data_IF_563755134725
#
_entry.id   IF_563755134725
#
_cell.length_a   1.000
_cell.length_b   1.000
_cell.length_c   1.000
_cell.angle_alpha   90.00
_cell.angle_beta   90.00
_cell.angle_gamma   90.00
#
_symmetry.space_group_name_H-M   'P 1'
#
loop_
_entity.id
_entity.type
_entity.pdbx_description
1 polymer ?
#
# COMPACT_ATOMS: atom_id res chain seq x y z
N UNK A 1 2.71 5.78 -15.56
CA UNK A 1 2.47 5.91 -17.09
C UNK A 1 1.26 4.64 -17.31
N UNK A 2 -0.29 5.05 -17.22
CA UNK A 2 -0.90 4.63 -18.02
C UNK A 2 -1.35 5.69 -19.44
N UNK A 3 -0.82 5.31 -20.17
CA UNK A 3 -1.14 5.74 -21.63
C UNK A 3 -2.60 5.33 -21.42
N UNK A 4 -3.27 5.97 -22.48
CA UNK A 4 -4.33 6.18 -22.88
C UNK A 4 -5.02 4.80 -23.35
N UNK A 5 -5.71 4.02 -22.83
CA UNK A 5 -6.04 2.47 -23.37
C UNK A 5 -7.06 2.65 -24.49
N UNK A 6 -6.77 1.69 -25.41
CA UNK A 6 -7.60 2.03 -27.19
C UNK A 6 -8.76 1.53 -26.15
N UNK A 7 -10.02 2.16 -26.92
CA UNK A 7 -11.62 1.52 -26.62
C UNK A 7 -11.95 0.85 -27.60
N UNK A 8 -11.11 -0.54 -27.18
CA UNK A 8 -11.78 -1.97 -28.27
C UNK A 8 -11.61 -2.53 -26.63
N UNK A 9 -12.30 -3.81 -27.03
CA UNK A 9 -12.16 -5.14 -26.21
C UNK A 9 -10.84 -5.90 -25.65
N UNK A 10 -10.09 -5.63 -26.55
CA UNK A 10 -8.71 -5.98 -26.44
C UNK A 10 -8.30 -4.70 -25.00
N UNK A 11 -8.21 -3.48 -25.18
CA UNK A 11 -7.65 -2.15 -24.41
C UNK A 11 -8.82 -2.32 -23.29
N UNK A 12 -10.04 -2.71 -23.40
CA UNK A 12 -10.48 -2.91 -21.44
C UNK A 12 -10.17 -3.81 -21.44
N UNK A 13 -10.20 -5.39 -21.73
CA UNK A 13 -9.72 -6.19 -20.90
C UNK A 13 -7.83 -5.99 -20.49
N UNK A 14 -7.50 -5.05 -21.16
CA UNK A 14 -5.84 -4.66 -20.91
C UNK A 14 -5.56 -3.92 -19.83
N UNK A 15 -6.83 -2.62 -19.84
CA UNK A 15 -7.14 -1.64 -18.68
C UNK A 15 -7.53 -2.25 -17.69
N UNK A 16 -8.48 -3.44 -17.28
CA UNK A 16 -8.99 -4.01 -16.53
C UNK A 16 -7.79 -5.35 -15.81
N UNK A 17 -6.75 -5.87 -16.49
CA UNK A 17 -5.62 -6.54 -16.19
C UNK A 17 -4.91 -5.62 -15.21
N UNK A 18 -4.42 -4.50 -15.91
CA UNK A 18 -3.74 -3.36 -15.61
C UNK A 18 -3.78 -2.84 -13.84
N UNK A 19 -5.39 -2.79 -13.86
CA UNK A 19 -6.11 -2.21 -13.01
C UNK A 19 -6.39 -3.53 -11.82
N UNK A 20 -5.94 -4.58 -11.90
CA UNK A 20 -5.60 -5.33 -10.95
C UNK A 20 -3.85 -5.44 -10.76
N UNK A 21 -3.17 -5.20 -11.43
CA UNK A 21 -1.76 -5.05 -10.87
C UNK A 21 -1.55 -4.02 -10.41
N UNK A 22 -1.89 -2.49 -10.82
CA UNK A 22 -2.18 -1.31 -10.14
C UNK A 22 -3.16 -1.03 -9.53
N UNK A 23 -3.87 -2.29 -9.08
CA UNK A 23 -5.03 -2.37 -7.96
C UNK A 23 -4.92 -1.93 -7.02
N UNK A 24 -5.48 -1.17 -6.19
CA UNK A 24 -5.09 -1.17 -4.66
C UNK A 24 -5.91 -1.98 -3.93
N UNK A 25 -6.63 -3.06 -4.25
CA UNK A 25 -7.24 -4.38 -3.97
C UNK A 25 -6.62 -5.24 -3.37
N UNK A 26 -7.11 -5.80 -2.21
CA UNK A 26 -6.24 -6.74 -1.27
C UNK A 26 -5.47 -7.73 -3.26
N UNK A 27 -4.55 -8.22 -3.18
CA UNK A 27 -4.06 -9.04 -3.99
C UNK A 27 -4.22 -10.35 -3.89
N UNK A 28 -5.13 -10.83 -5.37
CA UNK A 28 -5.11 -11.91 -5.79
C UNK A 28 -4.37 -12.20 -6.54
N UNK A 29 -3.50 -13.12 -7.00
CA UNK A 29 -2.86 -13.70 -7.73
C UNK A 29 -3.42 -14.75 -8.34
N UNK A 30 -4.29 -15.55 -8.54
CA UNK A 30 -5.06 -15.95 -8.83
C UNK A 30 -6.11 -15.31 -9.91
N UNK A 31 -6.74 -14.06 -9.34
CA UNK A 31 -7.61 -13.25 -10.35
C UNK A 31 -6.31 -12.61 -11.21
N UNK A 32 -5.28 -12.20 -10.76
CA UNK A 32 -4.53 -11.90 -11.86
C UNK A 32 -3.81 -12.03 -12.91
N UNK A 33 -4.11 -13.85 -12.73
CA UNK A 33 -3.80 -15.37 -13.57
C UNK A 33 -4.79 -15.49 -14.84
N UNK A 34 -5.75 -15.22 -14.31
CA UNK A 34 -7.01 -15.67 -14.66
C UNK A 34 -7.51 -14.08 -15.38
N UNK A 35 -7.38 -13.08 -15.01
CA UNK A 35 -7.12 -11.67 -16.28
C UNK A 35 -6.48 -11.73 -16.77
N UNK A 36 -5.33 -12.41 -17.25
CA UNK A 36 -3.87 -12.30 -17.46
C UNK A 36 -4.32 -13.39 -19.07
N UNK A 37 -4.83 -14.52 -18.57
CA UNK A 37 -5.65 -15.27 -19.65
C UNK A 37 -6.72 -15.00 -20.35
N UNK A 38 -8.01 -14.57 -19.61
CA UNK A 38 -8.68 -13.72 -20.89
C UNK A 38 -8.60 -12.78 -21.44
N UNK A 39 -6.77 -11.96 -20.82
CA UNK A 39 -6.65 -10.93 -22.12
C UNK A 39 -5.85 -12.06 -23.24
N UNK A 40 -5.10 -12.90 -22.97
CA UNK A 40 -4.67 -14.01 -24.47
C UNK A 40 -6.15 -14.11 -25.12
N UNK A 41 -6.91 -14.45 -24.53
CA UNK A 41 -7.69 -14.55 -25.40
C UNK A 41 -8.68 -13.63 -26.48
N UNK A 42 -8.35 -12.55 -25.90
CA UNK A 42 -9.55 -11.91 -26.51
C UNK A 42 -7.90 -11.47 -27.76
N UNK A 43 -6.84 -11.33 -27.22
CA UNK A 43 -5.82 -10.28 -28.26
C UNK A 43 -5.41 -11.39 -28.59
N UNK A 44 -5.70 -13.06 -29.38
CA UNK A 44 -5.71 -14.10 -30.08
C UNK A 44 -7.01 -13.68 -30.51
N UNK A 45 -8.42 -12.99 -30.98
CA UNK A 45 -9.48 -12.76 -31.58
C UNK A 45 -9.37 -11.69 -32.03
N UNK A 46 -8.72 -10.85 -31.38
CA UNK A 46 -8.81 -9.30 -32.48
C UNK A 46 -7.29 -8.73 -33.17
N UNK A 47 -6.40 -9.40 -32.67
CA UNK A 47 -4.77 -9.20 -33.05
C UNK A 47 -4.34 -10.41 -33.58
N UNK A 48 -4.57 -11.48 -34.18
CA UNK A 48 -4.30 -12.84 -34.18
C UNK A 48 -2.71 -12.77 -34.64
N UNK A 49 -2.41 -11.70 -35.66
CA UNK A 49 -0.54 -11.70 -35.84
C UNK A 49 -0.09 -10.76 -35.00
N UNK A 50 -0.57 -10.32 -33.95
CA UNK A 50 0.46 -10.03 -32.70
C UNK A 50 1.24 -10.84 -31.78
N UNK A 51 2.26 -10.54 -31.40
CA UNK A 51 2.83 -11.92 -30.71
C UNK A 51 1.98 -11.70 -28.96
N UNK A 52 2.67 -12.83 -28.74
CA UNK A 52 1.82 -13.19 -27.44
C UNK A 52 2.70 -13.72 -26.47
N UNK A 53 2.98 -13.14 -25.12
CA UNK A 53 3.11 -12.30 -24.10
C UNK A 53 3.57 -10.86 -24.91
N UNK A 54 2.90 -10.01 -24.70
CA UNK A 54 3.66 -8.92 -25.59
C UNK A 54 4.95 -7.89 -25.31
N UNK A 55 5.06 -8.17 -26.18
CA UNK A 55 6.90 -8.12 -26.17
C UNK A 55 7.12 -6.45 -25.20
N UNK A 56 7.89 -6.81 -24.04
CA UNK A 56 8.38 -5.47 -23.70
C UNK A 56 9.89 -5.25 -23.22
N UNK A 57 10.36 -4.34 -22.38
CA UNK A 57 11.85 -4.45 -21.87
C UNK A 57 11.69 -4.25 -20.53
N UNK A 58 13.08 -4.61 -19.87
CA UNK A 58 13.61 -4.21 -18.88
C UNK A 58 14.26 -2.88 -18.78
N UNK A 59 14.33 -2.34 -17.61
CA UNK A 59 14.71 -1.03 -17.52
C UNK A 59 16.39 -0.84 -17.89
N UNK A 60 16.97 -1.75 -18.09
CA UNK A 60 18.20 -1.87 -18.67
C UNK A 60 17.97 -2.23 -20.17
N UNK A 61 17.44 -2.11 -20.84
CA UNK A 61 16.93 -2.48 -22.15
C UNK A 61 16.45 -3.59 -22.70
N UNK A 62 17.07 -4.67 -21.74
CA UNK A 62 17.21 -5.90 -22.08
C UNK A 62 15.64 -6.70 -22.60
N UNK A 63 15.68 -7.16 -23.57
CA UNK A 63 14.14 -7.89 -24.31
C UNK A 63 13.34 -8.38 -23.24
N UNK A 64 12.08 -8.10 -22.88
CA UNK A 64 10.98 -8.78 -22.15
C UNK A 64 9.79 -9.39 -22.43
N UNK A 65 9.09 -9.78 -22.09
CA UNK A 65 7.61 -10.39 -22.19
C UNK A 65 6.62 -9.93 -21.15
N UNK A 66 5.13 -9.13 -21.35
CA UNK A 66 4.40 -8.51 -20.22
C UNK A 66 3.54 -10.20 -20.02
N UNK A 67 4.36 -10.65 -18.61
CA UNK A 67 3.87 -11.58 -17.70
C UNK A 67 3.24 -11.11 -16.85
N UNK A 68 2.47 -11.91 -16.08
CA UNK A 68 2.28 -11.79 -14.56
C UNK A 68 3.47 -11.53 -13.60
N UNK A 69 4.57 -12.90 -13.75
CA UNK A 69 5.70 -12.58 -13.34
C UNK A 69 6.67 -11.52 -13.75
N UNK A 70 6.72 -11.10 -14.75
CA UNK A 70 7.21 -9.77 -15.19
C UNK A 70 7.00 -8.72 -14.65
N UNK A 71 5.72 -8.51 -14.38
CA UNK A 71 5.08 -6.85 -13.20
C UNK A 71 5.03 -7.64 -12.03
N UNK A 72 4.90 -8.77 -11.30
CA UNK A 72 5.44 -8.85 -9.83
C UNK A 72 7.05 -8.67 -9.64
N UNK A 73 7.65 -9.16 -10.52
CA UNK A 73 9.38 -9.13 -10.34
C UNK A 73 9.52 -7.44 -10.67
N UNK A 74 9.05 -6.49 -11.26
CA UNK A 74 9.24 -5.20 -11.25
C UNK A 74 8.70 -4.88 -9.76
N UNK A 75 7.83 -5.14 -9.43
CA UNK A 75 6.88 -4.65 -7.82
C UNK A 75 8.07 -5.06 -6.66
N UNK A 76 8.45 -6.27 -7.06
CA UNK A 76 9.23 -6.62 -5.97
C UNK A 76 10.60 -5.93 -5.93
N UNK A 77 11.12 -5.70 -7.21
CA UNK A 77 12.32 -4.94 -7.65
C UNK A 77 12.40 -3.87 -6.93
N UNK A 78 11.57 -2.92 -6.82
CA UNK A 78 11.27 -1.66 -6.19
C UNK A 78 11.86 -1.64 -4.51
N UNK A 79 11.54 -2.39 -4.04
CA UNK A 79 11.30 -2.60 -2.99
C UNK A 79 12.76 -3.48 -2.44
N UNK A 80 13.17 -4.36 -3.50
CA UNK A 80 14.34 -5.16 -2.59
C UNK A 80 15.77 -4.12 -2.85
N UNK A 81 15.67 -3.13 -3.56
CA UNK A 81 16.75 -2.12 -3.43
C UNK A 81 17.05 -1.13 -2.07
N UNK A 82 15.96 -1.25 -0.88
CA UNK A 82 15.62 -0.74 0.02
C UNK A 82 16.38 -1.03 1.04
N UNK A 83 17.61 -0.47 2.31
CA UNK A 83 17.63 -1.02 3.22
C UNK A 83 16.55 -1.64 4.23
N UNK A 84 16.97 -3.02 4.54
CA UNK A 84 16.22 -3.35 4.91
C UNK A 84 16.14 -3.08 6.72
N UNK A 85 15.47 -2.90 7.41
CA UNK A 85 15.26 -2.12 9.07
C UNK A 85 14.50 -3.62 9.65
N UNK A 86 15.27 -3.91 10.94
CA UNK A 86 14.69 -4.64 12.30
C UNK A 86 13.11 -3.83 12.45
N UNK A 87 12.50 -5.03 12.71
CA UNK A 87 10.95 -4.73 13.34
C UNK A 87 11.03 -3.74 14.52
N UNK A 88 11.96 -4.37 15.83
CA UNK A 88 12.24 -3.38 16.96
C UNK A 88 12.83 -2.12 16.57
N UNK A 89 13.50 -1.51 15.46
CA UNK A 89 13.75 -0.21 15.10
C UNK A 89 12.46 0.72 15.12
N UNK A 90 11.89 -0.05 14.14
CA UNK A 90 10.39 0.62 13.34
C UNK A 90 9.70 0.38 14.58
N UNK A 91 9.61 -0.27 15.79
CA UNK A 91 8.53 -0.33 16.70
C UNK A 91 9.74 0.88 18.01
N UNK A 92 10.89 1.28 17.74
CA UNK A 92 11.46 1.89 18.50
C UNK A 92 10.89 3.54 17.63
N UNK A 93 10.75 3.48 16.64
CA UNK A 93 10.06 5.14 16.43
C UNK A 93 9.16 5.46 16.63
N UNK A 94 7.85 3.97 16.02
CA UNK A 94 7.14 4.05 16.49
C UNK A 94 6.24 4.58 17.97
N UNK A 95 7.36 4.58 19.13
CA UNK A 95 7.50 4.92 20.28
C UNK A 95 7.51 6.54 20.51
N UNK A 96 7.78 7.07 19.67
CA UNK A 96 7.92 9.14 19.38
C UNK A 96 6.43 9.39 19.42
N UNK A 97 5.60 8.46 18.32
CA UNK A 97 4.08 8.77 18.55
C UNK A 97 3.49 8.79 19.74
N UNK A 98 3.94 8.55 20.45
CA UNK A 98 3.28 8.26 22.02
C UNK A 98 2.76 10.22 22.44
N UNK A 99 1.42 10.44 22.63
CA UNK A 99 1.23 11.03 22.67
C UNK A 99 0.40 11.79 21.47
N UNK A 100 0.59 11.55 20.32
CA UNK A 100 -0.12 12.15 19.40
C UNK A 100 -1.41 11.58 18.99
N UNK A 101 -1.97 12.82 18.40
CA UNK A 101 -3.53 12.62 18.34
C UNK A 101 -3.73 12.52 16.96
N UNK A 102 -4.79 11.58 16.64
CA UNK A 102 -5.05 11.45 15.37
C UNK A 102 -6.11 12.40 14.74
N UNK A 103 -5.28 12.88 13.74
CA UNK A 103 -6.62 14.43 12.77
C UNK A 103 -7.60 13.73 11.85
N UNK A 104 -7.32 12.90 11.12
CA UNK A 104 -7.82 12.15 9.89
C UNK A 104 -7.57 10.91 9.94
N UNK A 105 -8.62 10.26 9.47
CA UNK A 105 -8.77 9.25 9.29
C UNK A 105 -9.87 9.20 7.73
N UNK A 106 -9.25 8.29 6.52
CA UNK A 106 -9.29 8.27 5.45
C UNK A 106 -9.69 6.82 5.36
N UNK A 107 -10.93 6.45 4.92
CA UNK A 107 -11.04 5.00 4.38
C UNK A 107 -11.43 5.34 2.43
N UNK A 108 -10.64 5.10 1.74
CA UNK A 108 -10.61 4.84 0.90
C UNK A 108 -11.37 4.00 0.10
N UNK A 109 -12.08 4.30 -0.74
CA UNK A 109 -12.95 3.02 -1.15
C UNK A 109 -12.82 2.70 -2.88
N UNK A 110 -12.32 3.68 -3.22
CA UNK A 110 -12.20 3.20 -4.52
C UNK A 110 -11.45 2.84 -5.18
N UNK A 111 -10.28 2.37 -3.89
CA UNK A 111 -8.82 2.07 -3.42
C UNK A 111 -8.63 0.73 -3.45
N UNK A 112 -9.81 -0.10 -2.62
CA UNK A 112 -9.77 -1.33 -2.45
C UNK A 112 -10.04 -0.81 -0.64
N UNK A 113 -9.56 -1.98 0.81
CA UNK A 113 -10.16 -1.47 1.64
C UNK A 113 -8.95 -1.17 2.20
N UNK A 114 -8.46 0.34 1.41
CA UNK A 114 -7.31 1.06 2.16
C UNK A 114 -7.97 2.09 3.29
N UNK A 115 -7.09 1.81 4.76
CA UNK A 115 -6.77 3.19 5.64
C UNK A 115 -5.56 3.91 5.93
N UNK A 116 -5.91 5.38 5.35
CA UNK A 116 -5.22 5.94 5.83
C UNK A 116 -5.62 7.01 7.24
N UNK A 117 -4.64 6.90 7.96
CA UNK A 117 -4.32 7.15 9.49
C UNK A 117 -3.60 8.48 9.55
N UNK A 118 -4.01 10.04 9.75
CA UNK A 118 -3.00 11.17 9.89
C UNK A 118 -2.96 11.50 11.74
N UNK A 119 -1.22 11.50 11.79
CA UNK A 119 -1.29 11.82 13.52
C UNK A 119 -0.67 13.35 13.42
N UNK A 120 -1.12 14.08 14.66
CA UNK A 120 -0.59 15.38 14.75
C UNK A 120 0.06 15.33 16.32
N UNK A 121 1.19 15.91 16.20
CA UNK A 121 1.34 16.78 17.52
C UNK A 121 0.17 16.89 18.30
N UNK A 122 0.17 16.57 19.73
CA UNK A 122 -0.54 16.98 21.13
C UNK A 122 0.73 18.07 21.86
N UNK A 123 0.47 19.59 21.21
CA UNK A 123 1.19 20.69 21.87
C UNK A 123 0.77 21.78 22.03
N UNK A 124 -0.13 22.69 22.30
CA UNK A 124 -0.12 23.80 22.65
C UNK A 124 0.23 25.23 21.91
N UNK A 125 0.83 25.17 20.88
CA UNK A 125 1.31 26.25 20.31
C UNK A 125 1.32 26.30 18.75
N UNK A 126 1.52 25.06 18.36
CA UNK A 126 1.34 25.24 16.42
C UNK A 126 0.83 23.68 16.51
N UNK A 127 0.26 22.97 15.83
CA UNK A 127 -0.46 21.85 14.92
C UNK A 127 0.83 21.02 13.70
N UNK A 128 2.13 20.20 14.32
CA UNK A 128 2.98 20.15 13.15
C UNK A 128 2.38 18.35 13.09
N UNK A 129 2.36 17.90 11.53
CA UNK A 129 1.81 16.65 11.20
C UNK A 129 3.21 15.98 11.81
N UNK A 130 2.64 15.06 12.17
CA UNK A 130 4.05 14.12 13.17
C UNK A 130 4.21 12.69 12.23
N UNK A 131 2.91 12.24 11.78
CA UNK A 131 3.19 10.83 10.52
C UNK A 131 1.96 10.65 10.10
N UNK A 132 2.33 9.49 9.43
CA UNK A 132 0.72 8.96 8.38
C UNK A 132 0.71 7.17 8.77
N UNK A 133 0.05 6.73 9.07
CA UNK A 133 -0.06 5.56 8.57
C UNK A 133 -0.94 4.91 7.35
N UNK A 134 -0.30 4.62 6.55
CA UNK A 134 -1.16 3.77 5.49
C UNK A 134 -1.44 2.44 5.27
N UNK A 135 -2.36 2.06 5.21
CA UNK A 135 -2.70 0.61 5.37
C UNK A 135 -3.63 -0.18 4.14
N UNK A 136 -2.96 -1.02 3.32
CA UNK A 136 -3.29 -1.54 2.02
C UNK A 136 -3.89 -2.99 2.04
N UNK A 137 -3.75 -3.59 3.27
CA UNK A 137 -4.11 -5.09 3.76
C UNK A 137 -5.26 -4.84 4.60
N UNK A 138 -5.44 -6.02 5.62
CA UNK A 138 -6.13 -5.79 6.45
C UNK A 138 -6.01 -5.31 7.34
N UNK A 139 -7.20 -4.59 8.46
CA UNK A 139 -7.01 -4.14 9.13
C UNK A 139 -8.71 -4.15 10.09
N UNK A 140 -8.35 -3.49 11.48
CA UNK A 140 -9.79 -3.29 12.37
C UNK A 140 -9.34 -2.69 13.16
N UNK A 141 -10.15 -1.97 13.59
CA UNK A 141 -10.66 -0.94 14.61
C UNK A 141 -11.83 -1.32 15.72
N UNK A 142 -11.29 -1.68 16.96
CA UNK A 142 -11.74 -2.48 18.21
C UNK A 142 -12.29 -1.31 18.81
N UNK A 143 -13.22 -1.14 19.42
CA UNK A 143 -13.91 -0.45 20.62
C UNK A 143 -12.99 -0.74 22.20
N UNK A 144 -13.69 0.29 22.44
CA UNK A 144 -12.73 -0.01 24.27
C UNK A 144 -13.84 -1.07 25.18
N UNK A 145 -14.98 -0.86 24.49
CA UNK A 145 -15.94 -1.99 25.18
C UNK A 145 -16.13 -2.87 24.02
N UNK A 146 -16.29 -4.24 24.46
CA UNK A 146 -17.00 -5.02 23.52
C UNK A 146 -18.59 -4.99 23.24
N UNK A 147 -19.14 -4.92 22.52
CA UNK A 147 -20.02 -4.73 22.07
C UNK A 147 -20.42 -5.92 20.99
N UNK A 148 -21.36 -6.55 20.91
CA UNK A 148 -21.85 -8.09 20.44
C UNK A 148 -21.58 -7.47 19.05
N UNK A 149 -20.18 -8.16 17.63
CA UNK A 149 -19.76 -8.09 16.55
C UNK A 149 -21.47 -8.15 16.34
N UNK A 150 -22.16 -7.38 15.18
CA UNK A 150 -22.72 -7.50 13.72
C UNK A 150 -21.71 -7.25 12.89
N UNK A 151 -22.07 -8.19 12.11
CA UNK A 151 -21.17 -8.02 11.14
C UNK A 151 -21.44 -7.07 9.68
N UNK A 152 -20.21 -7.11 8.99
CA UNK A 152 -20.37 -5.48 7.56
C UNK A 152 -20.25 -4.83 8.15
N UNK A 153 -19.49 -4.01 7.59
CA UNK A 153 -19.44 -2.51 7.83
C UNK A 153 -18.61 -1.53 9.04
N UNK A 154 -18.37 -2.12 9.95
CA UNK A 154 -17.79 -1.60 11.24
C UNK A 154 -16.52 -1.51 11.27
N UNK A 155 -15.76 -2.03 11.15
CA UNK A 155 -14.14 -1.30 11.04
C UNK A 155 -14.37 0.11 10.72
N UNK A 156 -14.57 0.76 9.47
CA UNK A 156 -14.40 2.12 9.09
C UNK A 156 -15.61 3.22 10.03
N UNK A 157 -16.34 2.78 10.44
CA UNK A 157 -16.87 3.61 11.62
C UNK A 157 -16.32 3.79 12.60
N UNK A 158 -15.63 2.55 13.60
CA UNK A 158 -14.67 2.28 14.58
C UNK A 158 -13.59 3.15 14.14
N UNK A 159 -12.86 2.82 13.22
CA UNK A 159 -11.72 3.65 12.72
C UNK A 159 -11.99 5.50 12.60
N UNK A 160 -13.15 5.83 11.83
CA UNK A 160 -13.18 7.42 11.89
C UNK A 160 -13.70 7.70 13.85
N UNK A 161 -13.63 7.11 14.47
CA UNK A 161 -14.23 7.22 15.98
C UNK A 161 -13.30 7.38 17.03
N UNK A 162 -11.79 6.95 15.60
CA UNK A 162 -9.98 7.39 16.58
C UNK A 162 -10.19 8.88 16.27
N UNK A 163 -10.71 9.52 15.07
CA UNK A 163 -10.30 10.78 15.48
C UNK A 163 -10.58 11.74 16.71
N UNK A 164 -9.38 12.71 17.12
CA UNK A 164 -9.39 13.38 18.14
C UNK A 164 -8.68 12.21 19.23
N UNK A 165 -8.85 11.09 19.36
CA UNK A 165 -8.14 9.82 20.65
C UNK A 165 -6.57 10.29 20.03
N UNK A 166 -6.30 9.97 21.54
CA UNK A 166 -4.48 10.55 22.12
C UNK A 166 -4.04 8.75 21.58
N UNK A 167 -3.16 8.59 21.05
CA UNK A 167 -2.11 7.30 20.87
C UNK A 167 -1.43 7.25 22.24
N UNK A 168 -1.58 6.01 23.01
CA UNK A 168 -1.07 5.81 24.57
C UNK A 168 0.18 4.25 24.05
N UNK A 169 -0.26 4.06 23.25
CA UNK A 169 0.63 2.67 23.00
C UNK A 169 1.14 2.28 21.47
N UNK A 170 1.74 1.61 21.48
CA UNK A 170 1.91 0.91 19.46
C UNK A 170 3.21 -0.12 19.88
N UNK A 171 3.01 -1.56 19.03
CA UNK A 171 3.76 -2.99 19.04
C UNK A 171 4.00 -2.98 17.65
N UNK A 172 4.30 -3.20 17.28
CA UNK A 172 4.63 -4.35 15.93
C UNK A 172 5.52 -5.73 16.65
N UNK A 173 4.98 -6.73 16.14
CA UNK A 173 5.05 -7.99 16.03
C UNK A 173 6.42 -8.18 14.83
N UNK A 174 6.61 -9.49 15.31
CA UNK A 174 7.55 -10.27 14.33
C UNK A 174 7.08 -10.45 13.16
N UNK A 175 5.53 -10.79 12.96
CA UNK A 175 5.09 -11.23 11.96
C UNK A 175 4.59 -9.82 11.01
N UNK A 176 5.55 -8.58 12.05
CA UNK A 176 4.71 -7.47 11.21
C UNK A 176 3.18 -6.84 11.86
N UNK A 177 2.68 -7.53 12.07
CA UNK A 177 1.00 -7.34 12.75
C UNK A 177 1.76 -5.95 13.62
N UNK A 178 0.83 -4.60 13.20
CA UNK A 178 1.02 -3.64 13.67
C UNK A 178 -0.80 -2.99 15.08
N UNK A 179 -0.38 -3.15 16.13
CA UNK A 179 -1.40 -2.49 16.98
C UNK A 179 -0.94 -1.27 17.88
N UNK A 180 -2.08 -0.36 17.89
CA UNK A 180 -2.31 0.59 17.84
C UNK A 180 -3.30 0.97 18.98
N UNK A 181 -2.83 1.37 20.14
CA UNK A 181 -3.68 1.64 21.28
C UNK A 181 -3.91 2.91 21.64
N UNK A 182 -5.57 3.60 22.49
CA UNK A 182 -6.05 4.80 22.42
C UNK A 182 -6.29 5.10 23.74
N UNK A 183 -5.98 6.43 23.82
CA UNK A 183 -6.54 6.72 24.93
C UNK A 183 -8.03 6.49 26.01
N UNK A 184 -8.32 6.77 24.43
CA UNK A 184 -10.25 5.86 24.44
C UNK A 184 -10.41 4.59 24.93
N UNK A 185 -9.45 3.59 25.48
CA UNK A 185 -9.45 2.54 24.92
C UNK A 185 -9.56 1.34 23.91
N UNK A 186 -9.83 2.19 22.62
CA UNK A 186 -9.81 1.43 21.42
C UNK A 186 -8.73 1.42 20.95
N UNK A 187 -8.32 0.75 19.75
CA UNK A 187 -7.05 -0.09 19.37
C UNK A 187 -7.52 -0.53 17.89
N UNK A 188 -6.37 -0.11 17.12
CA UNK A 188 -6.37 -0.37 15.51
C UNK A 188 -5.29 -1.49 15.70
N UNK A 189 -5.80 -2.47 14.77
CA UNK A 189 -4.79 -3.88 14.51
C UNK A 189 -4.77 -3.80 12.94
N UNK A 190 -3.72 -3.83 12.53
CA UNK A 190 -3.35 -3.70 10.80
C UNK A 190 -2.65 -5.17 10.74
N UNK A 191 -2.81 -6.07 10.03
CA UNK A 191 -2.40 -7.59 10.12
C UNK A 191 -1.83 -7.62 8.49
N UNK A 192 -0.76 -7.41 8.26
CA UNK A 192 -0.10 -8.30 6.93
C UNK A 192 -0.55 -8.57 6.14
N UNK A 193 -1.16 -8.91 4.96
CA UNK A 193 -1.54 -10.00 4.44
C UNK A 193 0.04 -10.78 3.62
N UNK A 194 -0.32 -11.43 2.67
CA UNK A 194 0.58 -12.49 1.88
C UNK A 194 1.42 -11.58 0.74
N UNK A 195 1.26 -10.13 0.25
CA UNK A 195 1.42 -9.52 -1.03
C UNK A 195 2.73 -9.34 -0.98
N UNK A 196 3.39 -10.20 -2.20
CA UNK A 196 4.86 -10.42 -1.99
C UNK A 196 5.42 -9.13 -3.46
N UNK A 197 4.80 -8.15 -3.85
CA UNK A 197 5.02 -7.38 -4.42
C UNK A 197 4.84 -5.99 -4.34
N UNK A 198 3.85 -5.81 -3.32
CA UNK A 198 3.47 -4.48 -2.90
C UNK A 198 3.46 -4.11 -1.46
N UNK A 199 3.85 -3.33 -0.57
CA UNK A 199 3.67 -3.24 1.08
C UNK A 199 2.52 -3.24 1.53
N UNK A 200 2.19 -3.85 2.52
CA UNK A 200 1.41 -4.17 3.44
C UNK A 200 0.83 -3.29 3.94
N UNK A 201 1.79 -1.65 4.69
CA UNK A 201 1.07 -0.77 5.00
C UNK A 201 2.64 -0.57 5.02
N UNK A 202 2.60 1.49 5.11
CA UNK A 202 3.69 2.32 5.28
C UNK A 202 3.16 2.96 6.62
N UNK A 203 4.44 3.20 7.02
CA UNK A 203 4.30 4.48 8.21
C UNK A 203 5.35 5.73 8.05
N UNK A 204 4.97 6.24 7.89
CA UNK A 204 5.76 8.20 7.96
C UNK A 204 5.78 8.63 9.14
N UNK A 205 7.07 8.67 9.91
CA UNK A 205 7.03 9.42 10.84
C UNK A 205 8.67 10.17 10.78
N UNK A 206 8.22 11.60 11.21
CA UNK A 206 9.43 12.24 10.93
C UNK A 206 10.42 12.60 9.84
N UNK A 207 10.09 12.23 8.87
CA UNK A 207 11.02 12.29 7.65
C UNK A 207 11.38 10.82 6.93
N UNK A 208 10.95 9.97 8.08
CA UNK A 208 11.52 8.83 7.57
C UNK A 208 10.06 7.16 7.01
N UNK A 209 10.37 6.94 6.18
CA UNK A 209 8.81 5.97 5.22
C UNK A 209 10.06 4.66 5.52
N UNK A 210 8.86 4.09 6.61
CA UNK A 210 9.00 2.54 6.54
C UNK A 210 7.78 1.94 5.83
N UNK A 211 8.29 0.88 4.75
CA UNK A 211 7.26 0.25 3.82
C UNK A 211 7.84 -1.17 4.77
N UNK A 212 6.65 -1.92 4.78
CA UNK A 212 6.39 -2.90 5.21
C UNK A 212 6.43 -4.10 3.71
N UNK A 213 7.18 -4.86 3.79
CA UNK A 213 7.40 -5.85 2.27
C UNK A 213 7.87 -7.16 2.46
N UNK A 214 6.93 -7.66 1.89
CA UNK A 214 7.35 -9.55 1.63
C UNK A 214 8.09 -10.16 3.13
N UNK A 215 7.71 -9.84 4.30
CA UNK A 215 8.53 -10.59 5.46
C UNK A 215 8.97 -9.29 6.29
N UNK A 216 8.94 -8.18 5.93
CA UNK A 216 10.68 -7.42 6.21
C UNK A 216 10.08 -5.89 5.91
N UNK A 217 10.63 -5.15 6.62
CA UNK A 217 10.47 -3.62 6.69
C UNK A 217 12.10 -2.98 6.14
N UNK A 218 11.35 -2.30 5.10
CA UNK A 218 12.35 -1.38 4.30
C UNK A 218 12.18 0.02 4.85
N UNK A 219 13.06 0.51 4.55
CA UNK A 219 13.42 1.97 4.53
C UNK A 219 13.84 3.29 3.41
N UNK A 220 13.03 3.69 3.18
CA UNK A 220 12.90 4.88 2.49
C UNK A 220 13.50 6.12 3.13
N UNK A 221 14.83 7.08 3.03
CA UNK A 221 15.02 8.08 3.74
C UNK A 221 14.60 8.63 2.55
N UNK A 222 13.92 9.77 2.36
CA UNK A 222 13.86 11.18 1.69
C UNK A 222 15.33 11.23 1.35
N UNK A 223 15.61 11.05 -0.27
CA UNK A 223 16.74 11.64 -0.64
C UNK A 223 16.24 13.11 -0.63
N UNK A 224 17.10 14.13 -0.54
CA UNK A 224 16.92 15.80 -0.66
C UNK A 224 16.79 15.33 -2.19
N UNK A 225 15.40 15.54 -2.88
CA UNK A 225 15.64 15.63 -4.38
C UNK A 225 16.76 16.49 -5.03
N UNK A 226 17.44 15.54 -5.88
CA UNK A 226 18.73 15.95 -6.38
C UNK A 226 17.79 16.53 -7.76
N UNK A 227 18.15 17.92 -7.79
CA UNK A 227 17.15 18.50 -8.73
C UNK A 227 17.48 17.79 -10.91
N UNK A 228 18.22 16.61 -10.58
CA UNK A 228 18.57 16.13 -11.59
C UNK A 228 17.46 14.95 -12.06
N UNK A 229 16.15 14.79 -11.88
CA UNK A 229 15.44 13.51 -11.96
C UNK A 229 14.22 14.20 -12.80
N UNK A 230 14.40 15.06 -13.46
CA UNK A 230 13.66 15.90 -14.37
C UNK A 230 14.37 15.27 -15.37
N UNK A 231 13.35 14.09 -16.21
CA UNK A 231 13.89 13.54 -17.52
C UNK A 231 12.67 15.05 -18.28
N UNK A 232 13.67 15.92 -18.96
CA UNK A 232 13.44 16.10 -20.00
C UNK A 232 13.05 15.51 -21.03
N UNK A 233 11.69 15.22 -21.34
CA UNK A 233 10.93 14.79 -22.03
C UNK A 233 11.05 15.79 -23.61
N UNK A 234 11.76 15.88 -24.12
CA UNK A 234 12.55 16.27 -25.64
C UNK A 234 12.38 15.23 -26.52
N UNK A 235 11.54 15.27 -27.75
CA UNK A 235 11.73 14.33 -28.32
C UNK A 235 10.61 12.84 -28.66
#
# INVERSE_FOLDING_TARGET
MLGSVPDTPFGHALGQFMLLFNGHLPFDEAALHAAFAALRDVAAREHPDRPWPLPTRHDNGAPAALTVEFLLGLGRARYARLPVVPAGAVGAALRTWHGARVEGVEYRRVEGPGLRVDFMQAADEEPRAWGTLFADCAWQALPATPRRPRAGARGVAHAKALVGAVLVGSQVGEDGRLTLAFSTGSRLEVVPGAPVWKTDYDLHLDGHYFHRFAGTFVERVPHVMEPDDFIDSDE
#
